data_IF_889769799645
#
_entry.id   IF_889769799645
#
_cell.length_a   1.000
_cell.length_b   1.000
_cell.length_c   1.000
_cell.angle_alpha   90.00
_cell.angle_beta   90.00
_cell.angle_gamma   90.00
#
_symmetry.space_group_name_H-M   'P 1'
#
loop_
_entity.id
_entity.type
_entity.pdbx_description
1 polymer ?
#
# COMPACT_ATOMS: atom_id res chain seq x y z
N UNK A 1 0.10 -8.73 1.82
CA UNK A 1 1.53 -9.67 1.84
C UNK A 1 1.93 -10.27 0.83
N UNK A 2 3.53 -10.34 0.23
CA UNK A 2 3.84 -10.90 -0.61
C UNK A 2 4.64 -12.41 0.23
N UNK A 3 3.55 -13.38 -0.11
CA UNK A 3 4.81 -14.58 0.34
C UNK A 3 6.31 -14.55 -0.09
N UNK A 4 6.78 -14.64 -1.40
CA UNK A 4 7.45 -14.51 -2.34
C UNK A 4 9.31 -14.14 -1.16
N UNK A 5 8.64 -12.62 -1.24
CA UNK A 5 9.59 -11.75 -0.79
C UNK A 5 9.93 -11.05 -0.16
N UNK A 6 8.53 -11.79 1.16
CA UNK A 6 8.43 -11.74 2.55
C UNK A 6 8.06 -9.97 3.08
N UNK A 7 7.23 -9.56 1.72
CA UNK A 7 6.97 -7.84 2.02
C UNK A 7 5.94 -7.49 2.01
N UNK A 8 5.39 -6.08 2.90
CA UNK A 8 4.02 -6.26 3.15
C UNK A 8 3.90 -4.36 2.51
N UNK A 9 3.00 -4.26 2.19
CA UNK A 9 1.96 -3.18 1.56
C UNK A 9 0.74 -3.23 2.97
N UNK A 10 0.47 -1.96 3.74
CA UNK A 10 -0.72 -1.79 4.36
C UNK A 10 -1.41 -0.44 4.28
N UNK A 11 -2.49 -0.11 3.49
CA UNK A 11 -2.85 0.92 3.43
C UNK A 11 -4.07 1.30 4.39
N UNK A 12 -4.35 1.89 5.34
CA UNK A 12 -5.62 2.83 5.90
C UNK A 12 -6.88 3.41 4.86
N UNK A 13 -7.25 2.65 4.44
CA UNK A 13 -8.13 3.46 3.74
C UNK A 13 -9.39 4.20 4.95
N UNK A 14 -10.04 5.36 4.61
CA UNK A 14 -10.92 5.77 4.87
C UNK A 14 -10.41 7.09 6.07
N UNK A 15 -9.85 8.19 5.50
CA UNK A 15 -9.40 9.61 6.50
C UNK A 15 -8.03 9.57 6.82
N UNK A 16 -7.05 8.65 6.81
CA UNK A 16 -5.95 8.74 7.23
C UNK A 16 -5.12 8.15 6.28
N UNK A 17 -4.38 8.69 5.60
CA UNK A 17 -3.17 7.97 4.44
C UNK A 17 -1.61 7.50 5.18
N UNK A 18 -2.35 6.76 5.95
CA UNK A 18 -1.08 5.64 6.65
C UNK A 18 -0.91 4.86 6.03
N UNK A 19 -0.28 5.16 4.45
CA UNK A 19 0.70 3.96 3.93
C UNK A 19 2.06 3.54 4.96
N UNK A 20 2.09 1.99 4.87
CA UNK A 20 3.08 1.54 5.58
C UNK A 20 3.56 0.53 4.78
N UNK A 21 5.11 0.24 4.20
CA UNK A 21 5.87 -0.86 3.47
C UNK A 21 6.65 -1.28 4.65
N UNK A 22 6.96 -2.62 3.99
CA UNK A 22 8.34 -3.12 4.63
C UNK A 22 8.41 -4.64 4.57
N UNK A 23 8.98 -5.25 5.28
CA UNK A 23 9.07 -6.93 5.08
C UNK A 23 8.56 -7.17 6.60
N UNK A 24 7.85 -8.60 6.23
CA UNK A 24 7.39 -9.57 7.97
C UNK A 24 8.41 -10.65 7.69
N UNK A 25 7.97 -11.05 8.95
CA UNK A 25 8.32 -12.23 9.73
C UNK A 25 7.38 -13.17 10.44
N UNK A 26 7.11 -14.31 10.23
CA UNK A 26 5.58 -14.85 10.57
C UNK A 26 6.15 -16.64 11.11
N UNK A 27 5.70 -16.59 12.07
CA UNK A 27 5.71 -18.24 12.57
C UNK A 27 4.14 -18.77 12.93
N UNK A 28 4.06 -19.70 13.77
CA UNK A 28 2.76 -20.18 13.79
C UNK A 28 1.90 -19.64 14.67
N UNK A 29 2.49 -18.74 15.27
CA UNK A 29 1.15 -17.77 16.35
C UNK A 29 1.51 -16.43 15.95
N UNK A 30 2.71 -15.97 15.68
CA UNK A 30 2.75 -14.34 15.13
C UNK A 30 3.06 -14.02 13.66
N UNK A 31 2.49 -12.77 13.44
CA UNK A 31 3.10 -11.93 12.28
C UNK A 31 3.43 -11.60 12.73
N UNK A 32 5.06 -10.57 11.74
CA UNK A 32 5.58 -9.46 12.74
C UNK A 32 5.83 -8.68 11.41
N UNK A 33 5.04 -7.16 11.20
CA UNK A 33 5.58 -6.60 10.20
C UNK A 33 6.13 -5.09 10.85
N UNK A 34 7.61 -5.30 9.93
CA UNK A 34 8.80 -4.36 9.83
C UNK A 34 8.48 -3.08 9.03
N UNK A 35 7.85 -1.60 9.48
CA UNK A 35 8.29 -0.76 8.45
C UNK A 35 9.60 -0.45 8.49
N UNK A 36 9.36 0.17 7.55
CA UNK A 36 11.19 1.03 7.51
C UNK A 36 10.51 2.62 6.69
N UNK A 37 10.57 3.57 8.04
CA UNK A 37 10.76 4.56 7.63
C UNK A 37 12.13 5.47 6.93
N UNK A 38 12.32 6.60 6.75
CA UNK A 38 13.66 7.35 5.76
C UNK A 38 14.85 6.77 7.50
N UNK A 39 14.30 7.62 8.75
CA UNK A 39 14.99 7.42 9.46
C UNK A 39 14.92 6.50 10.80
N UNK A 40 13.96 5.47 10.48
CA UNK A 40 13.31 4.40 11.82
C UNK A 40 12.57 3.52 11.44
N UNK A 41 12.59 2.54 11.97
CA UNK A 41 12.24 1.20 11.65
C UNK A 41 10.65 1.29 12.71
N UNK A 42 9.71 0.61 12.56
CA UNK A 42 8.49 0.90 13.47
C UNK A 42 8.45 -1.38 13.35
N UNK A 43 8.01 -1.60 14.40
CA UNK A 43 7.21 -2.68 14.57
C UNK A 43 5.77 -3.08 15.00
N UNK A 44 5.30 -3.61 13.90
CA UNK A 44 3.92 -3.69 14.99
C UNK A 44 3.70 -5.83 14.61
N UNK A 45 3.10 -6.23 15.67
CA UNK A 45 3.04 -7.65 16.02
C UNK A 45 1.77 -8.23 16.16
N UNK A 46 1.06 -9.27 15.20
CA UNK A 46 -0.33 -9.35 15.28
C UNK A 46 -0.01 -10.98 16.10
N UNK A 47 -1.04 -11.12 16.61
CA UNK A 47 -1.66 -12.85 17.02
C UNK A 47 -2.19 -13.28 15.50
N UNK A 48 -2.10 -14.37 15.10
CA UNK A 48 -2.69 -15.53 14.48
C UNK A 48 -3.54 -16.13 14.83
N UNK A 49 -4.97 -15.74 14.84
CA UNK A 49 -6.51 -16.19 15.25
C UNK A 49 -6.84 -17.33 13.86
N UNK A 50 -7.87 -17.94 14.58
CA UNK A 50 -8.91 -18.69 13.23
C UNK A 50 -9.20 -17.99 11.92
N UNK A 51 -9.57 -16.55 12.84
CA UNK A 51 -10.85 -16.02 12.05
C UNK A 51 -10.39 -14.74 11.56
N UNK A 52 -8.59 -14.62 11.54
CA UNK A 52 -7.78 -13.51 11.31
C UNK A 52 -7.03 -13.23 12.18
N UNK A 53 -6.11 -11.60 11.75
CA UNK A 53 -5.30 -11.56 12.60
C UNK A 53 -5.47 -10.19 13.81
N UNK A 54 -5.10 -10.42 15.08
CA UNK A 54 -5.04 -10.08 16.67
C UNK A 54 -4.20 -8.83 16.55
N UNK A 55 -4.39 -7.42 16.31
CA UNK A 55 -3.01 -6.08 16.79
C UNK A 55 -3.19 -6.36 18.18
N UNK A 56 -1.40 -6.79 18.37
CA UNK A 56 -1.00 -6.87 20.03
C UNK A 56 -0.40 -5.38 19.70
N UNK A 57 -1.35 -4.51 20.45
CA UNK A 57 -0.79 -2.82 20.44
C UNK A 57 0.54 -3.13 21.71
N UNK A 58 0.62 -3.54 22.79
CA UNK A 58 1.68 -3.42 23.88
C UNK A 58 3.20 -4.16 23.52
N UNK A 59 2.97 -4.76 22.01
CA UNK A 59 4.09 -5.41 21.43
C UNK A 59 4.76 -4.80 20.03
N UNK A 60 4.05 -3.68 19.86
CA UNK A 60 4.12 -2.73 18.99
C UNK A 60 4.49 -1.35 19.06
N UNK A 61 5.86 -0.92 17.80
CA UNK A 61 5.91 0.20 18.77
C UNK A 61 5.09 1.47 18.13
N UNK A 62 4.48 1.63 17.39
CA UNK A 62 3.07 2.39 17.26
C UNK A 62 1.62 1.46 17.33
N UNK A 63 0.60 2.65 17.64
CA UNK A 63 -0.65 1.84 17.38
C UNK A 63 -1.39 2.77 16.53
N UNK A 64 -1.55 3.66 16.06
CA UNK A 64 -1.98 4.93 15.46
C UNK A 64 -2.38 4.02 14.09
N UNK A 65 -1.30 3.53 13.46
CA UNK A 65 -1.58 3.05 11.87
C UNK A 65 -2.81 2.03 11.83
N UNK A 66 -3.02 1.01 13.21
CA UNK A 66 -4.08 0.19 12.67
C UNK A 66 -4.75 0.32 14.08
N UNK A 67 -5.09 1.18 14.49
CA UNK A 67 -6.30 1.75 15.62
C UNK A 67 -6.34 2.80 15.85
N UNK A 68 -5.99 4.06 14.78
CA UNK A 68 -6.39 5.35 14.96
C UNK A 68 -7.64 5.52 14.73
N UNK A 69 -8.38 6.61 15.52
CA UNK A 69 -9.61 7.42 15.19
C UNK A 69 -9.20 8.75 15.62
N UNK A 70 -9.89 9.66 15.10
CA UNK A 70 -9.87 11.09 15.43
C UNK A 70 -10.83 10.81 16.79
N UNK A 71 -11.47 9.77 17.25
CA UNK A 71 -12.51 10.06 18.34
C UNK A 71 -11.05 9.23 19.42
N UNK A 72 -10.96 9.79 20.27
CA UNK A 72 -9.85 9.39 21.44
C UNK A 72 -10.53 8.35 22.50
N UNK A 73 -11.71 8.25 22.55
CA UNK A 73 -12.19 7.33 23.22
C UNK A 73 -12.77 6.00 21.91
N UNK A 74 -12.52 6.27 20.99
CA UNK A 74 -12.74 4.81 19.87
C UNK A 74 -11.51 4.55 19.62
N UNK A 75 -10.22 5.40 19.55
CA UNK A 75 -8.74 4.87 19.74
C UNK A 75 -8.53 3.70 21.16
N UNK A 76 -9.16 4.42 22.46
CA UNK A 76 -8.85 3.65 23.37
C UNK A 76 -9.72 2.33 23.49
N UNK A 77 -10.22 2.26 23.02
CA UNK A 77 -11.88 0.94 23.04
C UNK A 77 -10.60 0.38 21.95
N UNK A 78 -10.04 0.68 20.26
CA UNK A 78 -9.63 0.14 19.65
C UNK A 78 -8.54 -0.61 20.69
N UNK A 79 -7.76 0.11 21.57
CA UNK A 79 -6.57 -0.70 22.53
C UNK A 79 -6.82 -1.64 23.48
N UNK A 80 -8.36 -1.77 23.84
CA UNK A 80 -8.55 -2.61 25.01
C UNK A 80 -9.33 -3.52 24.39
N UNK A 81 -9.91 -3.49 22.73
CA UNK A 81 -10.74 -4.46 22.16
C UNK A 81 -9.68 -5.30 21.75
N UNK A 82 -8.69 -5.66 21.02
CA UNK A 82 -7.90 -5.78 20.33
C UNK A 82 -8.42 -5.89 19.05
N UNK A 83 -8.17 -4.80 18.25
CA UNK A 83 -8.11 -4.60 16.75
C UNK A 83 -8.05 -6.58 16.01
N UNK A 84 -8.75 -6.94 15.34
CA UNK A 84 -9.15 -8.20 14.74
C UNK A 84 -9.57 -7.94 12.77
N UNK A 85 -8.24 -8.41 12.41
CA UNK A 85 -8.15 -8.35 10.88
C UNK A 85 -8.46 -9.28 10.27
N UNK A 86 -9.70 -8.71 9.59
CA UNK A 86 -10.30 -10.57 8.66
C UNK A 86 -9.23 -11.35 8.00
N UNK A 87 -9.42 -12.36 7.48
CA UNK A 87 -8.38 -12.68 6.44
C UNK A 87 -9.08 -11.91 5.03
N UNK A 88 -10.44 -11.65 4.83
CA UNK A 88 -10.35 -10.47 3.76
C UNK A 88 -9.67 -9.61 3.75
N UNK A 89 -9.34 -9.01 4.74
CA UNK A 89 -8.70 -7.87 4.11
C UNK A 89 -6.61 -8.01 4.28
N UNK A 90 -6.37 -9.17 4.04
CA UNK A 90 -5.08 -9.86 4.42
C UNK A 90 -4.61 -10.17 2.77
N UNK A 91 -4.74 -9.32 1.77
CA UNK A 91 -3.88 -9.67 0.10
C UNK A 91 -2.61 -10.26 0.43
N UNK A 92 -2.38 -10.96 -0.52
CA UNK A 92 -1.08 -11.91 -0.72
C UNK A 92 -0.62 -12.38 -2.16
N UNK A 93 0.93 -11.79 -2.28
CA UNK A 93 1.01 -11.93 -4.09
C UNK A 93 0.88 -10.43 -4.64
N UNK A 94 1.07 -9.24 -4.15
CA UNK A 94 1.15 -8.31 -4.83
C UNK A 94 1.96 -8.01 -5.71
N UNK A 95 1.52 -6.78 -6.54
CA UNK A 95 2.61 -6.05 -7.44
C UNK A 95 3.06 -4.92 -6.58
N UNK A 96 3.95 -4.59 -6.79
CA UNK A 96 4.42 -3.17 -6.62
C UNK A 96 4.99 -2.50 -7.83
N UNK A 97 4.59 -1.46 -8.35
CA UNK A 97 5.36 -0.28 -9.02
C UNK A 97 5.60 1.02 -8.14
N UNK A 98 6.96 1.42 -8.32
CA UNK A 98 6.93 2.69 -7.15
C UNK A 98 7.95 3.75 -8.36
N UNK A 99 7.59 5.11 -8.36
CA UNK A 99 8.76 5.62 -9.29
C UNK A 99 8.64 7.07 -8.25
N UNK A 100 9.97 7.91 -8.72
CA UNK A 100 9.53 9.30 -8.77
C UNK A 100 8.99 10.33 -9.12
N UNK A 101 8.41 11.30 -8.75
CA UNK A 101 7.45 11.79 -8.93
C UNK A 101 8.25 13.55 -8.51
N UNK A 102 9.05 13.88 -9.55
CA UNK A 102 9.48 15.26 -9.35
C UNK A 102 8.41 16.34 -10.34
N UNK A 103 8.16 17.58 -9.58
CA UNK A 103 7.68 18.62 -10.08
C UNK A 103 7.81 19.95 -9.46
N UNK A 104 8.27 20.87 -10.07
CA UNK A 104 8.63 22.20 -10.15
C UNK A 104 9.58 22.18 -8.20
N UNK A 105 10.48 21.00 -8.50
CA UNK A 105 11.71 20.97 -6.63
C UNK A 105 10.65 20.59 -5.68
N UNK A 106 10.10 19.77 -6.03
CA UNK A 106 9.08 18.81 -4.55
C UNK A 106 9.50 17.52 -5.47
N UNK A 107 10.15 17.32 -4.56
CA UNK A 107 10.74 15.57 -4.60
C UNK A 107 9.46 14.40 -3.85
N UNK A 108 8.49 13.68 -4.18
CA UNK A 108 7.93 12.62 -3.35
C UNK A 108 7.83 11.16 -4.63
N UNK A 109 7.59 10.68 -4.48
CA UNK A 109 6.82 9.03 -5.25
C UNK A 109 5.70 8.71 -5.14
N UNK A 110 5.60 7.92 -6.19
CA UNK A 110 4.33 7.52 -5.87
C UNK A 110 4.46 6.13 -6.37
N UNK A 111 3.47 5.46 -5.40
CA UNK A 111 3.50 3.68 -5.52
C UNK A 111 1.77 3.51 -6.03
N UNK A 112 1.97 2.43 -6.67
CA UNK A 112 0.96 1.41 -7.43
C UNK A 112 0.84 0.16 -6.78
N UNK A 113 -0.12 -0.11 -6.08
CA UNK A 113 0.15 -1.88 -5.67
C UNK A 113 -1.15 -2.72 -6.40
N UNK A 114 -1.04 -3.67 -7.01
CA UNK A 114 -1.93 -4.18 -7.43
C UNK A 114 -1.91 -5.29 -6.64
N UNK A 115 -3.12 -5.98 -6.38
CA UNK A 115 -3.73 -7.42 -5.72
C UNK A 115 -4.54 -8.26 -7.34
N UNK A 116 -3.40 -9.44 -7.34
CA UNK A 116 -3.52 -10.53 -8.21
C UNK A 116 -5.11 -11.20 -7.94
N UNK A 117 -4.87 -11.18 -6.31
CA UNK A 117 -5.95 -12.48 -5.73
C UNK A 117 -7.64 -11.67 -5.86
N UNK A 118 -7.90 -10.84 -6.52
CA UNK A 118 -9.21 -9.98 -6.31
C UNK A 118 -9.10 -8.80 -7.73
N UNK A 119 -8.43 -8.67 -7.90
CA UNK A 119 -8.62 -7.80 -8.96
C UNK A 119 -8.49 -6.38 -8.72
N UNK A 120 -7.75 -5.98 -7.32
CA UNK A 120 -7.77 -4.73 -6.79
C UNK A 120 -6.51 -3.64 -7.02
N UNK A 121 -6.82 -2.52 -7.22
CA UNK A 121 -5.29 -1.71 -6.86
C UNK A 121 -5.50 -0.61 -5.59
N UNK A 122 -4.40 0.03 -5.15
CA UNK A 122 -3.99 1.31 -4.78
C UNK A 122 -3.14 2.05 -5.23
N UNK A 123 -3.20 3.18 -5.46
CA UNK A 123 -2.53 3.90 -5.90
C UNK A 123 -2.48 5.24 -4.76
N UNK A 124 -1.25 5.47 -3.97
CA UNK A 124 -0.56 6.82 -3.31
C UNK A 124 0.24 6.98 -3.58
N UNK A 125 0.36 8.67 -3.50
CA UNK A 125 1.45 9.53 -3.64
C UNK A 125 1.92 10.36 -1.99
N UNK A 126 2.95 10.08 -2.63
CA UNK A 126 4.17 10.86 -0.81
C UNK A 126 3.58 12.24 -0.85
N UNK A 127 3.22 12.39 0.82
CA UNK A 127 2.70 13.77 0.76
C UNK A 127 1.47 14.49 0.85
N UNK A 128 0.65 13.24 0.05
CA UNK A 128 -1.03 13.24 0.10
C UNK A 128 -1.95 12.45 1.28
N UNK A 129 -3.12 12.89 1.50
CA UNK A 129 -3.67 12.79 2.82
C UNK A 129 -4.94 11.35 2.16
N UNK A 130 -4.73 10.91 0.93
CA UNK A 130 -5.36 10.68 0.18
C UNK A 130 -5.12 9.48 -0.76
N UNK A 131 -5.49 8.47 -0.91
CA UNK A 131 -5.29 7.36 -2.24
C UNK A 131 -6.40 7.18 -3.47
N UNK A 132 -5.81 6.75 -4.60
CA UNK A 132 -7.18 6.15 -5.30
C UNK A 132 -7.27 4.62 -5.35
N UNK A 133 -8.34 4.02 -5.41
CA UNK A 133 -8.49 2.37 -5.12
C UNK A 133 -9.44 2.57 -6.42
N UNK A 134 -9.77 1.19 -6.60
CA UNK A 134 -10.72 0.60 -7.67
C UNK A 134 -9.85 -1.16 -7.77
N UNK A 135 -10.22 -1.24 -9.50
CA UNK A 135 -10.31 -2.58 -9.96
C UNK A 135 -8.76 -2.34 -11.07
N UNK A 136 -8.40 -3.22 -11.38
CA UNK A 136 -7.14 -2.92 -12.57
C UNK A 136 -7.40 -4.33 -13.43
N UNK A 137 -6.75 -4.00 -15.13
CA UNK A 137 -6.87 -4.98 -15.87
C UNK A 137 -5.73 -4.98 -16.84
N UNK A 138 -5.34 -5.58 -16.60
CA UNK A 138 -3.90 -6.16 -17.55
C UNK A 138 -4.14 -7.06 -18.93
N UNK A 139 -3.93 -6.02 -20.22
CA UNK A 139 -3.93 -6.41 -21.49
C UNK A 139 -2.99 -5.76 -22.68
N UNK A 140 -2.71 -6.93 -23.20
CA UNK A 140 -1.76 -6.35 -24.40
C UNK A 140 -0.75 -4.94 -24.07
N UNK A 141 -0.06 -5.62 -23.04
CA UNK A 141 1.06 -4.77 -22.56
C UNK A 141 0.60 -3.50 -22.35
N UNK A 142 -0.68 -3.17 -21.47
CA UNK A 142 -1.30 -2.15 -21.11
C UNK A 142 -1.82 -2.73 -19.45
N UNK A 143 -1.82 -1.44 -18.46
CA UNK A 143 -2.23 -1.94 -17.38
C UNK A 143 -3.07 -0.77 -17.30
N UNK A 144 -4.25 -1.09 -17.05
CA UNK A 144 -5.80 0.37 -16.85
C UNK A 144 -6.40 0.41 -15.34
N UNK A 145 -6.23 0.88 -14.83
CA UNK A 145 -6.77 1.36 -13.61
C UNK A 145 -8.13 2.25 -13.66
N UNK A 146 -9.25 1.53 -12.90
CA UNK A 146 -10.55 2.24 -12.71
C UNK A 146 -10.90 2.11 -11.66
N UNK A 147 -11.07 3.30 -10.87
CA UNK A 147 -11.38 4.02 -9.79
C UNK A 147 -12.65 4.06 -9.50
N UNK A 148 -13.04 3.29 -7.98
CA UNK A 148 -14.26 2.95 -7.42
C UNK A 148 -15.32 3.60 -7.46
N UNK A 149 -15.34 5.15 -8.22
CA UNK A 149 -15.93 5.86 -8.56
C UNK A 149 -16.55 5.27 -10.13
N UNK A 150 -15.96 5.13 -10.28
CA UNK A 150 -16.18 3.95 -11.80
C UNK A 150 -16.13 5.06 -13.08
N UNK A 151 -15.70 6.75 -12.74
CA UNK A 151 -15.30 7.65 -13.71
C UNK A 151 -14.10 7.82 -14.42
N UNK A 152 -13.21 7.78 -13.55
CA UNK A 152 -11.60 7.87 -13.62
C UNK A 152 -11.25 6.56 -14.01
N UNK A 153 -10.24 6.96 -15.15
CA UNK A 153 -9.57 5.57 -15.44
C UNK A 153 -8.25 6.19 -15.62
N UNK A 154 -6.92 5.16 -15.41
CA UNK A 154 -5.24 5.67 -15.63
C UNK A 154 -5.02 4.52 -16.66
N UNK A 155 -4.66 5.02 -17.48
CA UNK A 155 -4.26 3.90 -18.72
C UNK A 155 -2.53 3.85 -18.66
N UNK A 156 -1.57 2.90 -18.40
CA UNK A 156 0.00 2.63 -18.51
C UNK A 156 0.34 1.99 -19.53
N UNK A 157 1.43 2.09 -20.15
CA UNK A 157 2.06 1.39 -21.15
C UNK A 157 2.82 0.57 -20.66
N UNK A 158 3.42 -0.95 -20.79
CA UNK A 158 3.75 -1.75 -19.63
C UNK A 158 5.30 -2.48 -20.83
N UNK A 159 6.49 -1.76 -20.12
CA UNK A 159 7.87 -1.97 -20.83
C UNK A 159 8.66 -2.77 -20.04
N UNK A 160 8.23 -4.08 -20.10
CA UNK A 160 9.51 -4.80 -19.03
C UNK A 160 9.14 -4.55 -17.83
N UNK A 161 9.76 -4.08 -17.07
CA UNK A 161 9.50 -4.02 -15.69
C UNK A 161 9.33 -2.80 -15.14
N UNK A 162 8.95 -1.88 -16.40
CA UNK A 162 7.86 -0.08 -16.15
C UNK A 162 6.78 0.11 -16.41
N UNK A 163 6.19 0.46 -15.91
CA UNK A 163 4.70 1.32 -16.21
C UNK A 163 5.28 2.91 -16.70
N UNK A 164 4.26 3.28 -17.68
CA UNK A 164 4.58 4.96 -17.65
C UNK A 164 3.11 5.10 -18.00
N UNK A 165 2.67 6.36 -17.49
CA UNK A 165 1.20 7.08 -17.68
C UNK A 165 0.73 7.25 -19.33
N UNK A 166 -0.07 6.85 -19.87
CA UNK A 166 -0.42 7.53 -21.38
C UNK A 166 -1.66 8.75 -20.59
N UNK A 167 -0.77 9.82 -20.34
CA UNK A 167 -1.14 11.22 -20.08
C UNK A 167 -2.67 11.70 -21.41
N UNK A 168 -2.27 11.38 -22.29
CA UNK A 168 -3.80 11.41 -23.22
C UNK A 168 -4.53 10.88 -23.38
N UNK A 169 -4.80 9.36 -22.82
CA UNK A 169 -6.08 8.73 -22.24
C UNK A 169 -6.23 8.73 -20.87
N UNK A 170 -5.70 8.89 -20.16
CA UNK A 170 -6.46 9.21 -18.93
C UNK A 170 -6.81 9.97 -18.18
N UNK A 171 -7.26 9.79 -17.09
CA UNK A 171 -7.84 11.03 -16.26
C UNK A 171 -7.06 11.87 -15.14
N UNK A 172 -7.21 13.24 -15.80
CA UNK A 172 -6.20 14.01 -14.88
C UNK A 172 -6.51 13.51 -13.05
N UNK A 173 -5.37 13.22 -12.74
CA UNK A 173 -4.85 13.15 -11.27
C UNK A 173 -3.87 13.78 -11.02
N UNK A 174 -4.08 14.27 -9.23
CA UNK A 174 -3.22 14.82 -8.78
C UNK A 174 -2.29 13.85 -8.15
N UNK A 175 -2.45 12.51 -7.89
CA UNK A 175 -1.57 11.18 -7.89
C UNK A 175 -0.25 10.94 -8.83
N UNK A 176 -0.43 11.12 -10.06
CA UNK A 176 0.88 10.85 -10.50
C UNK A 176 0.90 11.85 -11.79
N UNK A 177 2.08 12.28 -12.36
CA UNK A 177 2.35 13.46 -13.27
C UNK A 177 2.52 12.60 -13.94
N UNK A 178 2.22 13.30 -15.31
CA UNK A 178 2.49 13.25 -16.78
C UNK A 178 3.35 12.10 -17.55
N UNK A 179 4.60 12.46 -17.06
CA UNK A 179 5.76 12.23 -17.31
C UNK A 179 6.44 11.16 -16.47
N UNK A 180 5.36 10.53 -15.50
CA UNK A 180 5.99 9.37 -14.63
C UNK A 180 6.14 8.06 -14.82
N UNK A 181 7.28 7.91 -14.93
CA UNK A 181 7.93 6.06 -14.87
C UNK A 181 8.26 5.59 -13.64
N UNK A 182 7.36 4.21 -13.57
CA UNK A 182 7.37 3.82 -12.45
C UNK A 182 8.08 2.34 -12.73
N UNK A 183 8.87 2.06 -11.90
CA UNK A 183 9.33 0.54 -12.20
C UNK A 183 8.58 -0.53 -11.05
N UNK A 184 8.65 -2.04 -11.36
CA UNK A 184 8.51 -2.95 -10.70
C UNK A 184 9.12 -3.25 -9.53
N UNK A 185 8.95 -2.95 -8.59
CA UNK A 185 9.78 -3.84 -7.08
C UNK A 185 10.29 -4.72 -7.60
N UNK A 186 11.56 -5.52 -7.24
CA UNK A 186 11.90 -6.64 -7.47
C UNK A 186 11.88 -6.97 -5.91
N UNK A 187 11.76 -8.69 -6.06
CA UNK A 187 11.26 -9.43 -4.86
C UNK A 187 12.27 -8.65 -3.45
N UNK A 188 12.00 -8.61 -2.30
CA UNK A 188 12.57 -8.01 -1.27
C UNK A 188 13.22 -6.38 -1.30
N UNK A 189 13.00 -5.85 -2.28
CA UNK A 189 13.18 -4.54 -2.45
C UNK A 189 12.73 -3.54 -1.67
N UNK A 190 12.27 -2.79 -0.73
CA UNK A 190 11.89 -1.50 0.00
C UNK A 190 11.98 -0.39 -1.26
N UNK A 191 10.78 -0.09 -1.10
CA UNK A 191 10.84 1.54 -1.56
C UNK A 191 11.45 2.17 -1.52
N UNK A 192 12.36 2.69 -0.30
CA UNK A 192 13.45 3.51 -0.18
C UNK A 192 14.76 3.38 -0.88
N UNK A 193 14.86 1.85 -0.90
CA UNK A 193 16.05 1.31 -2.11
C UNK A 193 16.11 1.90 -3.26
N UNK A 194 14.87 2.40 -3.67
CA UNK A 194 14.81 2.55 -5.56
C UNK A 194 14.22 3.95 -5.31
N UNK A 195 14.15 4.92 -4.29
CA UNK A 195 13.69 6.34 -4.29
C UNK A 195 15.04 7.01 -3.76
#
# INVERSE_FOLDING_TARGET
>A
LNRKDKTFNFMQSYRFSAALSGTYEEDDDYLILTAKNSDSQSKFTFKKQKDGLEFLAKKSDSVREFCYSADSEKTDKCLKNKALFAPESIRTDVITYIGKNEHDGQKDYVEIVLSPADGSYSMYRSGMSDCSTGTYEEKDNRLVLSDDNGRDKYYFEISGNEIALDSAKSAKTSYIYSDAVLEKLAGGQHPSDVL
#
